data_IF_158887696415
#
_entry.id   IF_158887696415
#
_cell.length_a   1.000
_cell.length_b   1.000
_cell.length_c   1.000
_cell.angle_alpha   90.00
_cell.angle_beta   90.00
_cell.angle_gamma   90.00
#
_symmetry.space_group_name_H-M   'P 1'
#
loop_
_entity.id
_entity.type
_entity.pdbx_description
1 polymer ?
#
# COMPACT_ATOMS: atom_id res chain seq x y z
N UNK A 1 17.36 5.29 -35.11
CA UNK A 1 16.96 6.80 -34.44
C UNK A 1 17.99 7.57 -33.45
N UNK A 2 18.98 7.46 -33.45
CA UNK A 2 20.41 8.58 -33.72
C UNK A 2 21.34 8.95 -34.64
N UNK A 3 20.39 8.99 -36.01
CA UNK A 3 20.79 9.32 -36.68
C UNK A 3 21.67 11.14 -37.21
N UNK A 4 20.62 11.79 -36.42
CA UNK A 4 20.54 13.25 -35.92
C UNK A 4 21.47 13.23 -34.19
N UNK A 5 22.20 12.68 -33.95
CA UNK A 5 22.60 12.98 -32.27
C UNK A 5 23.69 13.60 -32.76
N UNK A 6 23.65 14.94 -32.18
CA UNK A 6 25.37 15.78 -32.06
C UNK A 6 26.58 15.10 -31.61
N UNK A 7 27.61 14.29 -32.59
CA UNK A 7 28.72 13.27 -32.02
C UNK A 7 28.33 12.02 -32.14
N UNK A 8 27.14 11.74 -33.07
CA UNK A 8 27.13 10.34 -33.56
C UNK A 8 25.91 9.69 -32.44
N UNK A 9 25.85 8.39 -32.83
CA UNK A 9 25.53 7.21 -32.00
C UNK A 9 25.91 7.19 -30.61
N UNK A 10 25.99 7.89 -29.32
CA UNK A 10 26.55 7.87 -27.85
C UNK A 10 26.54 6.13 -27.18
N UNK A 11 25.85 5.16 -28.17
CA UNK A 11 26.30 3.92 -27.87
C UNK A 11 27.30 3.06 -28.16
N UNK A 12 28.21 2.53 -27.92
CA UNK A 12 29.33 1.85 -28.67
C UNK A 12 28.81 0.65 -29.45
N UNK A 13 29.19 0.83 -30.80
CA UNK A 13 28.62 -0.50 -31.48
C UNK A 13 29.40 -1.62 -30.85
N UNK A 14 28.35 -2.71 -30.44
CA UNK A 14 29.03 -4.07 -30.14
C UNK A 14 30.26 -4.57 -31.50
N UNK A 15 31.39 -4.32 -31.34
CA UNK A 15 32.38 -4.55 -32.16
C UNK A 15 32.32 -5.86 -32.19
N UNK A 16 31.81 -6.76 -31.91
CA UNK A 16 31.71 -8.32 -32.10
C UNK A 16 30.31 -9.02 -32.42
N UNK A 17 29.20 -8.00 -32.52
CA UNK A 17 27.51 -8.31 -32.89
C UNK A 17 27.11 -8.94 -32.07
N UNK A 18 25.73 -9.23 -32.16
CA UNK A 18 24.98 -9.00 -30.89
C UNK A 18 24.56 -10.68 -30.28
N UNK A 19 25.53 -11.63 -30.75
CA UNK A 19 25.88 -12.93 -30.54
C UNK A 19 26.79 -13.00 -29.57
N UNK A 20 27.47 -11.94 -29.07
CA UNK A 20 28.27 -11.72 -27.90
C UNK A 20 27.91 -10.77 -26.63
N UNK A 21 26.47 -10.30 -27.41
CA UNK A 21 26.15 -9.24 -26.29
C UNK A 21 25.85 -9.91 -24.65
N UNK A 22 26.41 -9.17 -24.11
CA UNK A 22 25.73 -9.57 -22.14
C UNK A 22 24.59 -8.51 -21.77
N UNK A 23 23.60 -9.45 -21.49
CA UNK A 23 22.60 -8.53 -21.13
C UNK A 23 22.61 -8.78 -19.52
N UNK A 24 22.56 -7.23 -19.36
CA UNK A 24 22.57 -7.03 -17.32
C UNK A 24 21.40 -8.42 -16.72
N UNK A 25 22.54 -9.35 -15.83
CA UNK A 25 21.14 -10.31 -15.64
C UNK A 25 21.08 -9.92 -13.81
N UNK A 26 21.61 -8.49 -13.68
CA UNK A 26 21.16 -7.85 -12.24
C UNK A 26 20.13 -6.38 -12.28
N UNK A 27 19.54 -6.63 -13.79
CA UNK A 27 18.81 -5.37 -14.17
C UNK A 27 17.34 -5.89 -13.65
N UNK A 28 16.44 -5.28 -13.72
CA UNK A 28 14.64 -5.74 -13.61
C UNK A 28 14.25 -5.33 -15.37
N UNK A 29 13.43 -6.21 -15.42
CA UNK A 29 12.87 -6.09 -17.26
C UNK A 29 11.83 -5.59 -16.87
N UNK A 30 11.01 -4.89 -17.14
CA UNK A 30 9.78 -4.75 -16.72
C UNK A 30 8.48 -4.80 -18.01
N UNK A 31 7.49 -5.38 -17.93
CA UNK A 31 6.51 -5.88 -18.99
C UNK A 31 4.77 -5.41 -18.27
N UNK A 32 4.59 -4.19 -19.29
CA UNK A 32 2.97 -3.66 -18.67
C UNK A 32 2.37 -4.05 -19.81
N UNK A 33 1.01 -5.15 -19.36
CA UNK A 33 -0.19 -5.26 -20.78
C UNK A 33 -0.80 -3.91 -20.70
N UNK A 34 -1.69 -4.14 -22.34
CA UNK A 34 -1.94 -2.78 -22.49
C UNK A 34 -3.70 -3.21 -22.06
N UNK A 35 -4.22 -4.41 -21.78
CA UNK A 35 -5.59 -4.76 -21.25
C UNK A 35 -5.63 -4.48 -19.73
N UNK A 36 -5.04 -4.29 -18.91
CA UNK A 36 -5.44 -3.88 -17.81
C UNK A 36 -6.21 -3.05 -16.95
N UNK A 37 -7.12 -4.10 -16.24
CA UNK A 37 -8.41 -3.16 -15.56
C UNK A 37 -7.89 -1.92 -14.93
N UNK A 38 -8.62 -1.05 -14.61
CA UNK A 38 -8.27 -0.28 -13.70
C UNK A 38 -8.92 -0.56 -11.96
N UNK A 39 -8.08 0.09 -11.56
CA UNK A 39 -8.53 -0.36 -9.86
C UNK A 39 -9.72 0.52 -9.26
N UNK A 40 -11.04 -0.22 -9.14
CA UNK A 40 -12.39 -0.36 -8.57
C UNK A 40 -12.74 -0.28 -7.02
N UNK A 41 -12.84 0.98 -6.57
CA UNK A 41 -13.32 0.38 -5.08
C UNK A 41 -14.95 1.07 -4.77
N UNK A 42 -15.29 -0.09 -4.24
CA UNK A 42 -16.67 0.04 -3.45
C UNK A 42 -16.82 -0.01 -2.20
N UNK A 43 -17.34 1.47 -1.84
CA UNK A 43 -17.59 1.80 -0.14
C UNK A 43 -19.04 1.61 0.04
N UNK A 44 -19.42 0.60 1.47
CA UNK A 44 -20.56 1.19 2.32
C UNK A 44 -20.35 1.33 3.68
N UNK A 45 -21.13 2.39 4.19
CA UNK A 45 -21.26 3.03 5.49
C UNK A 45 -22.77 2.60 6.05
N UNK A 46 -22.79 2.60 7.20
CA UNK A 46 -24.34 2.49 8.25
C UNK A 46 -24.02 3.39 9.10
N UNK A 47 -24.51 4.34 9.47
CA UNK A 47 -24.78 5.03 10.83
C UNK A 47 -25.83 5.39 11.35
N UNK A 48 -25.69 5.01 12.27
CA UNK A 48 -26.61 5.01 13.80
C UNK A 48 -26.34 6.22 14.69
N UNK A 49 -27.53 7.10 14.77
CA UNK A 49 -26.75 8.53 15.88
C UNK A 49 -28.33 8.69 17.21
N UNK A 50 -27.95 8.76 18.20
CA UNK A 50 -29.17 8.91 18.90
C UNK A 50 -28.60 10.18 20.00
N UNK A 51 -29.27 11.30 20.42
CA UNK A 51 -29.15 12.07 21.27
C UNK A 51 -29.65 11.63 22.65
N UNK A 52 -28.95 12.03 23.43
CA UNK A 52 -29.39 11.29 24.85
C UNK A 52 -29.24 12.38 26.14
N UNK A 53 -30.24 13.67 25.99
CA UNK A 53 -30.28 14.86 26.52
C UNK A 53 -28.84 15.18 26.11
N UNK A 54 -27.92 15.92 26.82
CA UNK A 54 -27.16 16.56 26.61
C UNK A 54 -25.70 16.11 25.83
N UNK A 55 -25.80 14.55 25.78
CA UNK A 55 -24.81 13.49 24.99
C UNK A 55 -25.54 13.10 23.58
N UNK A 56 -24.82 12.96 22.74
CA UNK A 56 -25.07 12.92 21.45
C UNK A 56 -23.80 11.50 20.97
N UNK A 57 -24.47 10.12 20.93
CA UNK A 57 -23.54 9.06 20.55
C UNK A 57 -23.97 8.95 18.97
N UNK A 58 -22.90 8.18 18.64
CA UNK A 58 -23.20 7.71 17.52
C UNK A 58 -22.15 6.87 17.35
N UNK A 59 -22.95 6.16 16.27
CA UNK A 59 -21.65 4.82 16.03
C UNK A 59 -21.94 4.47 14.40
N UNK A 60 -20.61 4.32 13.61
CA UNK A 60 -20.67 4.35 12.36
C UNK A 60 -20.01 3.27 11.90
N UNK A 61 -20.21 2.04 10.88
CA UNK A 61 -19.56 1.16 10.04
C UNK A 61 -18.93 1.57 8.75
N UNK A 62 -18.10 1.11 8.72
CA UNK A 62 -17.23 1.74 6.90
C UNK A 62 -16.68 0.35 6.76
N UNK A 63 -16.87 -0.11 5.38
CA UNK A 63 -16.04 -1.22 4.75
C UNK A 63 -16.42 -0.81 3.08
N UNK A 64 -14.71 -0.54 3.08
CA UNK A 64 -14.07 -0.57 1.80
C UNK A 64 -13.73 -2.12 1.07
N UNK A 65 -13.92 -2.53 -0.37
CA UNK A 65 -13.54 -3.47 -1.29
C UNK A 65 -12.85 -2.57 -2.16
N UNK A 66 -11.79 -2.62 -2.73
CA UNK A 66 -10.18 -2.56 -3.99
C UNK A 66 -10.61 -3.81 -4.10
N UNK A 67 -10.86 -3.84 -5.61
CA UNK A 67 -10.68 -4.94 -6.85
C UNK A 67 -9.45 -4.13 -7.74
N UNK A 68 -8.87 -5.17 -8.65
CA UNK A 68 -7.62 -4.65 -9.57
C UNK A 68 -7.15 -4.11 -9.31
N UNK A 69 -6.36 -3.86 -8.12
CA UNK A 69 -5.10 -3.32 -7.20
C UNK A 69 -4.01 -3.91 -7.75
N UNK A 70 -3.35 -2.77 -8.65
CA UNK A 70 -2.09 -3.07 -9.34
C UNK A 70 -0.84 -3.84 -8.43
N UNK A 71 -0.18 -4.87 -9.12
CA UNK A 71 0.93 -5.34 -8.46
C UNK A 71 1.98 -5.44 -9.22
N UNK A 72 3.42 -6.47 -8.99
CA UNK A 72 4.14 -6.76 -9.73
C UNK A 72 4.16 -8.17 -9.62
N UNK A 73 3.85 -8.76 -10.77
CA UNK A 73 4.62 -10.43 -10.70
C UNK A 73 5.78 -10.55 -11.03
N UNK A 74 7.13 -11.41 -10.77
CA UNK A 74 7.54 -12.38 -11.30
C UNK A 74 7.44 -13.32 -12.17
N UNK A 75 7.93 -12.89 -14.10
CA UNK A 75 7.76 -14.22 -14.78
C UNK A 75 8.78 -14.93 -14.78
N UNK A 76 10.15 -14.27 -14.23
CA UNK A 76 11.35 -15.64 -14.10
C UNK A 76 11.73 -15.88 -12.34
N UNK A 77 10.61 -16.61 -12.00
CA UNK A 77 11.00 -16.72 -10.44
C UNK A 77 12.08 -17.80 -10.51
N UNK A 78 12.80 -17.52 -9.40
CA UNK A 78 14.00 -19.00 -8.78
C UNK A 78 13.08 -19.97 -8.71
N UNK A 79 13.39 -20.83 -8.79
CA UNK A 79 12.95 -22.26 -8.22
C UNK A 79 13.31 -22.82 -6.75
N UNK A 80 12.08 -22.40 -5.95
CA UNK A 80 12.79 -23.08 -4.49
C UNK A 80 13.13 -24.36 -4.20
N UNK A 81 13.91 -25.31 -3.66
CA UNK A 81 14.63 -26.66 -3.41
C UNK A 81 15.53 -26.63 -2.58
N UNK A 82 16.00 -27.64 -2.04
CA UNK A 82 16.96 -27.89 -1.37
C UNK A 82 17.95 -27.39 -1.68
N UNK A 83 19.27 -26.76 -1.09
CA UNK A 83 20.32 -26.33 -1.52
C UNK A 83 20.28 -24.58 -2.21
N UNK A 84 19.09 -24.17 -2.48
CA UNK A 84 18.26 -22.63 -2.53
C UNK A 84 19.26 -22.02 -2.14
N UNK A 85 19.75 -21.02 -2.24
CA UNK A 85 20.23 -19.69 -1.40
C UNK A 85 20.57 -18.90 -2.66
N UNK A 86 20.38 -17.18 -2.18
CA UNK A 86 20.61 -16.41 -2.69
C UNK A 86 21.57 -15.98 -3.19
N UNK A 87 22.56 -17.11 -3.16
CA UNK A 87 24.12 -16.84 -4.39
C UNK A 87 23.74 -17.92 -6.04
N UNK A 88 22.69 -18.32 -5.55
CA UNK A 88 22.49 -19.41 -6.73
C UNK A 88 21.30 -19.26 -7.16
N UNK A 89 20.78 -18.32 -7.41
CA UNK A 89 19.31 -17.36 -7.38
C UNK A 89 19.01 -17.29 -9.10
N UNK A 90 20.28 -16.81 -9.93
CA UNK A 90 20.51 -16.78 -10.87
C UNK A 90 20.12 -18.41 -11.95
N UNK A 91 21.33 -19.50 -11.31
CA UNK A 91 20.93 -20.61 -11.92
C UNK A 91 19.74 -21.13 -11.88
N UNK A 92 19.09 -20.65 -10.83
CA UNK A 92 17.75 -21.66 -10.50
C UNK A 92 16.71 -21.08 -11.21
N UNK A 93 16.52 -19.70 -11.73
CA UNK A 93 15.56 -19.20 -12.56
C UNK A 93 14.68 -19.68 -13.37
N UNK A 94 13.66 -20.10 -13.75
CA UNK A 94 12.82 -20.67 -14.43
C UNK A 94 13.20 -20.76 -16.00
N UNK A 95 13.95 -19.77 -16.48
CA UNK A 95 13.92 -19.41 -17.88
C UNK A 95 15.45 -19.71 -18.53
N UNK A 96 16.38 -19.94 -17.10
CA UNK A 96 17.43 -20.56 -17.63
C UNK A 96 17.69 -22.18 -17.22
N UNK A 97 16.70 -22.36 -16.07
CA UNK A 97 16.07 -24.35 -15.96
C UNK A 97 16.02 -24.73 -17.38
N UNK A 98 15.17 -23.93 -18.03
CA UNK A 98 14.57 -24.42 -19.25
C UNK A 98 15.28 -24.32 -20.61
N UNK A 99 15.85 -23.43 -20.73
CA UNK A 99 17.18 -23.38 -21.35
C UNK A 99 18.23 -22.27 -20.66
N UNK A 100 19.27 -22.97 -20.77
CA UNK A 100 20.95 -22.67 -19.93
C UNK A 100 21.68 -21.66 -20.59
N UNK A 101 21.44 -22.13 -21.79
CA UNK A 101 22.20 -21.08 -22.98
C UNK A 101 21.58 -19.88 -22.99
N UNK A 102 20.67 -19.59 -23.29
CA UNK A 102 19.87 -18.46 -23.74
C UNK A 102 19.08 -17.68 -22.16
N UNK A 103 18.66 -18.68 -21.34
CA UNK A 103 17.96 -18.14 -20.24
C UNK A 103 18.76 -17.60 -19.17
N UNK A 104 20.01 -17.75 -18.93
CA UNK A 104 21.04 -17.12 -18.57
C UNK A 104 20.97 -15.28 -18.62
N UNK A 105 20.78 -14.93 -19.93
CA UNK A 105 20.82 -13.47 -19.85
C UNK A 105 19.92 -12.86 -19.34
N UNK A 106 18.82 -13.34 -18.67
CA UNK A 106 17.24 -12.96 -18.06
C UNK A 106 17.93 -13.13 -16.70
N UNK A 107 17.63 -11.63 -16.26
CA UNK A 107 17.19 -11.25 -14.67
C UNK A 107 15.88 -11.98 -14.17
N UNK A 108 15.54 -10.93 -13.34
CA UNK A 108 13.98 -10.37 -13.23
C UNK A 108 13.22 -10.33 -14.31
N UNK A 109 12.19 -10.70 -14.36
CA UNK A 109 11.37 -10.01 -15.49
C UNK A 109 10.23 -9.55 -14.80
N UNK A 110 9.87 -8.65 -14.04
CA UNK A 110 8.25 -8.03 -13.66
C UNK A 110 7.50 -7.74 -14.47
N UNK A 111 6.34 -8.39 -14.33
CA UNK A 111 5.05 -7.92 -15.41
C UNK A 111 3.75 -7.38 -14.13
N UNK A 112 3.24 -6.15 -14.34
CA UNK A 112 2.47 -5.58 -13.89
C UNK A 112 1.14 -6.53 -14.07
N UNK A 113 0.31 -6.34 -13.01
CA UNK A 113 -0.76 -6.99 -13.18
C UNK A 113 -1.80 -6.59 -12.52
N UNK A 114 -3.60 -7.16 -12.71
CA UNK A 114 -4.48 -6.08 -11.99
C UNK A 114 -5.02 -7.02 -11.32
N UNK A 115 -4.40 -7.74 -10.87
CA UNK A 115 -5.27 -9.02 -9.82
C UNK A 115 -5.16 -9.23 -8.26
N UNK A 116 -4.47 -7.98 -8.16
CA UNK A 116 -4.73 -7.25 -6.24
C UNK A 116 -5.68 -6.92 -5.76
N UNK A 117 -6.02 -7.06 -4.37
CA UNK A 117 -7.38 -7.00 -3.71
C UNK A 117 -6.97 -6.01 -2.34
N UNK A 118 -7.48 -5.66 -2.08
CA UNK A 118 -7.44 -5.07 -0.50
C UNK A 118 -8.74 -4.86 -0.03
N UNK A 119 -9.07 -4.75 1.46
CA UNK A 119 -10.38 -4.49 2.21
C UNK A 119 -9.59 -3.59 2.99
N UNK A 120 -10.64 -2.77 3.44
CA UNK A 120 -10.63 -1.68 4.83
C UNK A 120 -12.06 -2.31 5.57
N UNK A 121 -12.53 -2.35 6.73
CA UNK A 121 -13.41 -2.42 7.48
C UNK A 121 -13.11 -1.69 8.72
N UNK A 122 -14.22 -0.62 9.19
CA UNK A 122 -13.85 0.14 10.65
C UNK A 122 -15.33 -0.12 11.50
N UNK A 123 -15.47 0.39 12.98
CA UNK A 123 -16.34 0.70 13.46
C UNK A 123 -15.85 2.00 14.11
N UNK A 124 -16.60 3.30 13.47
CA UNK A 124 -16.25 4.24 14.55
C UNK A 124 -17.01 4.73 15.68
N UNK A 125 -16.72 4.70 16.86
CA UNK A 125 -17.97 5.09 18.03
C UNK A 125 -17.56 6.70 18.21
N UNK A 126 -18.67 7.57 18.50
CA UNK A 126 -18.47 9.03 18.70
C UNK A 126 -19.20 9.33 20.23
N UNK A 127 -18.78 9.76 21.11
CA UNK A 127 -19.67 10.45 21.67
C UNK A 127 -19.58 12.25 21.93
N UNK A 128 -20.33 12.72 22.16
CA UNK A 128 -20.43 14.40 21.80
C UNK A 128 -21.04 14.68 23.21
N UNK A 129 -20.62 15.56 24.58
CA UNK A 129 -20.79 16.22 24.53
C UNK A 129 -21.13 18.17 24.74
N UNK A 130 -22.53 18.10 24.57
CA UNK A 130 -22.21 20.25 23.97
C UNK A 130 -22.19 20.48 25.31
N UNK A 131 -21.70 21.99 25.31
CA UNK A 131 -21.13 22.99 26.09
C UNK A 131 -22.64 23.25 27.06
N UNK A 132 -22.26 22.48 28.27
CA UNK A 132 -23.20 22.96 29.61
C UNK A 132 -22.37 22.74 30.75
N UNK A 133 -23.10 23.75 31.49
CA UNK A 133 -21.88 24.59 32.66
C UNK A 133 -20.41 24.29 32.10
N UNK A 134 -20.12 24.93 31.38
CA UNK A 134 -18.63 25.25 31.22
C UNK A 134 -17.52 24.33 30.03
N UNK A 135 -18.41 23.32 30.03
CA UNK A 135 -17.95 21.88 29.67
C UNK A 135 -18.43 21.15 28.72
N UNK A 136 -17.49 21.10 27.43
CA UNK A 136 -18.03 20.26 25.71
C UNK A 136 -16.56 19.51 25.85
N UNK A 137 -17.13 18.08 25.20
CA UNK A 137 -16.67 16.72 25.45
C UNK A 137 -16.71 16.02 24.07
N UNK A 138 -15.52 16.39 23.36
CA UNK A 138 -15.83 14.96 22.54
C UNK A 138 -14.14 13.54 22.11
N UNK A 139 -15.35 12.61 22.10
CA UNK A 139 -14.78 11.41 22.24
C UNK A 139 -14.71 10.40 21.13
N UNK A 140 -14.09 9.85 20.23
CA UNK A 140 -13.80 9.42 19.01
C UNK A 140 -12.87 7.98 19.31
N UNK A 141 -13.40 6.77 19.03
CA UNK A 141 -13.16 5.35 19.34
C UNK A 141 -13.24 4.98 17.74
N UNK A 142 -11.99 4.59 16.64
CA UNK A 142 -11.46 3.73 15.75
C UNK A 142 -11.59 2.14 16.65
N UNK A 143 -12.58 1.66 15.63
CA UNK A 143 -11.73 0.05 15.96
C UNK A 143 -11.79 -0.38 14.50
N UNK A 144 -10.37 -0.82 13.31
CA UNK A 144 -10.22 -1.34 11.84
C UNK A 144 -9.08 -2.66 12.23
N UNK A 145 -9.69 -2.81 10.61
CA UNK A 145 -8.85 -3.68 9.99
C UNK A 145 -8.82 -3.36 8.33
N UNK A 146 -7.53 -3.35 7.97
CA UNK A 146 -7.08 -3.06 6.58
C UNK A 146 -6.18 -4.51 6.67
N UNK A 147 -6.51 -4.73 5.23
CA UNK A 147 -5.94 -6.14 4.06
C UNK A 147 -5.70 -5.64 3.03
N UNK A 148 -4.62 -6.05 2.59
CA UNK A 148 -4.10 -5.70 1.40
C UNK A 148 -3.22 -6.73 0.68
N UNK A 149 -3.21 -6.78 -0.62
CA UNK A 149 -1.86 -7.34 -1.78
C UNK A 149 -0.65 -6.39 -1.63
N UNK A 150 0.22 -6.91 -1.51
CA UNK A 150 1.57 -5.62 -1.74
C UNK A 150 0.53 -4.84 -3.10
N UNK A 151 1.03 -3.48 -2.74
CA UNK A 151 0.66 -2.80 -3.80
C UNK A 151 1.39 -2.19 -4.73
N UNK A 152 1.68 -1.91 -5.87
CA UNK A 152 2.59 -0.70 -6.24
C UNK A 152 1.93 -0.39 -7.69
N UNK A 153 2.85 1.13 -7.19
CA UNK A 153 2.39 2.64 -8.20
C UNK A 153 3.30 2.72 -9.61
N UNK A 154 4.55 2.02 -8.96
CA UNK A 154 5.82 2.41 -9.78
C UNK A 154 6.32 0.61 -10.27
N UNK A 155 7.17 0.11 -11.44
CA UNK A 155 7.14 -1.24 -11.15
C UNK A 155 8.96 -0.95 -11.17
N UNK A 156 9.33 -1.10 -10.06
CA UNK A 156 10.97 -1.39 -9.73
C UNK A 156 11.26 -3.08 -9.09
N UNK A 157 10.26 -3.85 -9.23
CA UNK A 157 10.58 -5.11 -8.89
C UNK A 157 9.01 -6.28 -8.84
N UNK A 158 9.13 -7.19 -8.92
CA UNK A 158 8.41 -7.74 -8.43
C UNK A 158 7.89 -7.75 -6.58
N UNK A 159 6.64 -7.78 -6.19
CA UNK A 159 5.89 -7.50 -5.72
C UNK A 159 5.10 -8.32 -4.34
N UNK A 160 5.32 -9.86 -5.19
CA UNK A 160 4.33 -10.98 -4.72
C UNK A 160 5.84 -12.08 -4.45
N UNK A 161 5.91 -12.65 -3.81
CA UNK A 161 6.91 -13.24 -3.26
C UNK A 161 7.07 -14.68 -3.78
N UNK A 162 5.30 -15.32 -3.96
CA UNK A 162 5.17 -16.64 -4.83
C UNK A 162 4.61 -16.17 -6.13
N UNK A 163 4.64 -16.07 -7.52
CA UNK A 163 3.80 -16.05 -8.40
C UNK A 163 2.86 -17.30 -8.27
N UNK A 164 3.41 -18.33 -8.14
CA UNK A 164 1.90 -19.63 -8.15
C UNK A 164 0.77 -19.82 -7.35
N UNK A 165 1.11 -19.30 -5.79
CA UNK A 165 0.33 -18.39 -4.98
C UNK A 165 0.50 -17.22 -4.35
N UNK A 166 -0.33 -16.33 -5.41
CA UNK A 166 -0.28 -14.72 -4.65
C UNK A 166 -1.10 -14.19 -3.48
N UNK A 167 -2.38 -15.70 -3.02
CA UNK A 167 -2.59 -15.30 -1.78
C UNK A 167 -1.69 -15.52 -0.76
N UNK A 168 -0.69 -15.88 -0.29
CA UNK A 168 0.32 -15.86 0.49
C UNK A 168 0.73 -14.47 1.16
N UNK A 169 0.89 -13.47 0.44
CA UNK A 169 1.38 -12.09 0.19
C UNK A 169 -0.28 -10.86 0.61
N UNK A 170 -1.39 -11.65 0.46
CA UNK A 170 -2.42 -11.58 1.19
C UNK A 170 -2.39 -10.93 2.48
N UNK A 171 -2.01 -9.81 3.59
CA UNK A 171 -1.70 -9.52 4.59
C UNK A 171 -2.22 -8.61 5.44
N UNK A 172 -2.33 -7.89 6.95
CA UNK A 172 -2.27 -6.34 7.13
C UNK A 172 -1.47 -5.64 6.83
N UNK A 173 -2.07 -4.37 6.28
CA UNK A 173 -1.21 -3.26 5.80
C UNK A 173 -0.28 -2.81 7.21
N UNK A 174 0.79 -2.57 6.20
CA UNK A 174 1.52 -2.03 6.94
C UNK A 174 1.37 -0.62 7.73
N UNK A 175 0.40 0.25 7.07
CA UNK A 175 -0.26 1.22 7.89
C UNK A 175 -1.46 0.84 8.82
N UNK A 176 -1.61 0.13 8.96
CA UNK A 176 -2.98 -0.79 9.96
C UNK A 176 -3.13 -0.10 11.27
N UNK A 177 -3.57 0.68 11.85
CA UNK A 177 -3.73 1.08 13.11
C UNK A 177 -5.51 0.59 13.52
N UNK A 178 -5.12 -0.68 14.17
CA UNK A 178 -6.23 -0.96 15.09
C UNK A 178 -7.33 -0.60 15.90
N UNK A 179 -6.53 0.47 16.91
CA UNK A 179 -7.32 1.19 17.81
C UNK A 179 -7.00 2.72 17.55
N UNK A 180 -7.65 3.48 16.95
CA UNK A 180 -7.40 4.84 17.29
C UNK A 180 -8.28 5.50 18.27
N UNK A 181 -7.62 6.59 19.52
CA UNK A 181 -8.52 6.73 20.29
C UNK A 181 -8.41 8.62 20.48
N UNK A 182 -9.30 10.01 19.95
CA UNK A 182 -9.16 10.98 19.85
C UNK A 182 -9.88 11.47 20.94
N UNK A 183 -9.84 12.21 21.69
CA UNK A 183 -10.32 13.20 22.77
C UNK A 183 -10.01 14.66 22.74
N UNK A 184 -11.01 15.13 22.81
CA UNK A 184 -11.10 16.85 22.47
C UNK A 184 -12.07 17.31 24.13
N UNK A 185 -11.34 17.90 24.90
CA UNK A 185 -12.08 18.42 26.47
C UNK A 185 -11.63 20.19 25.96
N UNK A 186 -13.22 20.89 26.36
CA UNK A 186 -13.10 22.41 26.43
C UNK A 186 -13.37 23.17 27.71
N UNK A 187 -13.22 23.40 28.24
CA UNK A 187 -13.46 23.78 29.67
C UNK A 187 -13.84 25.15 30.02
N UNK A 188 -14.78 26.12 30.13
CA UNK A 188 -14.84 27.18 29.81
C UNK A 188 -14.69 27.95 31.42
N UNK A 189 -13.58 28.74 32.45
CA UNK A 189 -13.69 28.84 33.73
C UNK A 189 -15.18 29.98 34.36
N UNK A 190 -15.35 29.13 35.26
CA UNK A 190 -16.68 29.99 35.37
C UNK A 190 -16.10 31.74 36.01
N UNK A 191 -16.66 32.62 36.01
CA UNK A 191 -16.41 34.29 36.31
C UNK A 191 -16.21 34.23 37.85
N UNK A 192 -15.20 34.52 38.36
CA UNK A 192 -14.55 34.83 39.17
C UNK A 192 -14.51 36.22 39.51
N UNK A 193 -14.51 36.57 40.81
CA UNK A 193 -14.73 38.06 40.93
C UNK A 193 -13.52 39.06 41.98
N UNK A 194 -12.86 39.47 41.93
CA UNK A 194 -11.70 40.19 42.10
C UNK A 194 -10.34 39.44 41.58
N UNK A 195 -9.63 39.68 42.47
CA UNK A 195 -7.92 39.09 42.00
C UNK A 195 -7.84 37.71 40.92
N UNK A 196 -8.38 36.66 41.65
CA UNK A 196 -9.19 35.19 41.09
C UNK A 196 -9.62 35.30 39.92
N UNK A 197 -10.69 36.38 39.32
CA UNK A 197 -10.69 36.66 38.27
C UNK A 197 -9.91 37.08 37.37
N UNK A 198 -8.76 37.40 37.61
CA UNK A 198 -7.86 38.44 36.79
C UNK A 198 -6.79 37.59 36.24
N UNK A 199 -6.58 36.15 36.85
CA UNK A 199 -5.53 35.34 36.71
C UNK A 199 -6.49 33.72 36.38
N UNK A 200 -7.51 33.68 36.21
CA UNK A 200 -8.34 32.17 36.46
C UNK A 200 -9.81 32.58 35.45
N UNK A 201 -10.33 33.78 35.32
CA UNK A 201 -11.62 33.66 34.60
C UNK A 201 -11.30 34.14 33.31
N UNK A 202 -12.41 33.96 32.55
CA UNK A 202 -12.48 34.19 31.24
C UNK A 202 -11.59 33.94 30.39
N UNK A 203 -11.01 32.44 30.28
CA UNK A 203 -10.45 32.01 29.22
C UNK A 203 -11.63 30.50 29.03
#
# INVERSE_FOLDING_TARGET
>A
PYLNYPGGNPFPALSTGWATATFPTSGVYVNTPLDMNPTSLQQFNLSVQRQLGDWLVAATYLGNRSKHVWRATELNPAVFGPGATTGNTAARRFLTLRNASEGRFYGTIAQLDDTGKASYNDMFLQVQRRLKNGLSALTNWTLSKCMSDPATTEITGPTIVNPANPDLDYATCSSDRRHVVNVSLVWTSPKFDGALGRVFGNW
#
